data_IF_764657402902
#
_entry.id   IF_764657402902
#
_cell.length_a   1.000
_cell.length_b   1.000
_cell.length_c   1.000
_cell.angle_alpha   90.00
_cell.angle_beta   90.00
_cell.angle_gamma   90.00
#
_symmetry.space_group_name_H-M   'P 1'
#
loop_
_entity.id
_entity.type
_entity.pdbx_description
1 polymer ?
#
# COMPACT_ATOMS: atom_id res chain seq x y z
N UNK A 1 -24.60 -2.49 -2.25
CA UNK A 1 -23.44 -2.63 -2.45
C UNK A 1 -22.66 -3.14 -1.12
N UNK A 2 -21.90 -3.93 -1.38
CA UNK A 2 -20.88 -4.55 -0.12
C UNK A 2 -19.24 -4.16 0.06
N UNK A 3 -19.24 -3.86 1.57
CA UNK A 3 -17.86 -3.39 1.87
C UNK A 3 -16.48 -4.40 2.06
N UNK A 4 -15.92 -4.19 1.38
CA UNK A 4 -14.36 -5.39 2.09
C UNK A 4 -14.03 -4.76 2.30
N UNK A 5 -13.15 -5.37 4.09
CA UNK A 5 -12.09 -5.05 4.30
C UNK A 5 -10.85 -5.30 3.91
N UNK A 6 -10.02 -4.29 3.73
CA UNK A 6 -8.41 -4.77 3.16
C UNK A 6 -6.99 -4.24 3.45
N UNK A 7 -6.00 -4.94 3.88
CA UNK A 7 -4.71 -4.53 4.18
C UNK A 7 -4.28 -3.26 3.72
N UNK A 8 -3.72 -2.23 5.06
CA UNK A 8 -3.33 -1.16 4.47
C UNK A 8 -1.81 -0.88 3.41
N UNK A 9 -2.54 -0.23 2.59
CA UNK A 9 -1.60 -0.14 1.31
C UNK A 9 -2.07 -1.25 0.13
N UNK A 10 -2.82 -1.89 0.20
CA UNK A 10 -3.44 -2.72 -0.95
C UNK A 10 -4.00 -1.66 -1.97
N UNK A 11 -3.28 -2.24 -3.03
CA UNK A 11 -4.23 -2.01 -4.14
C UNK A 11 -5.10 -2.71 -5.21
N UNK A 12 -6.20 -2.46 -5.20
CA UNK A 12 -7.44 -3.04 -5.95
C UNK A 12 -7.05 -2.88 -7.41
N UNK A 13 -6.59 -4.11 -8.26
CA UNK A 13 -6.43 -4.44 -9.26
C UNK A 13 -8.01 -4.18 -9.94
N UNK A 14 -8.72 -5.02 -9.72
CA UNK A 14 -10.26 -5.02 -9.77
C UNK A 14 -11.18 -6.23 -9.57
N UNK A 15 -12.56 -5.40 -9.24
CA UNK A 15 -13.37 -6.53 -8.95
C UNK A 15 -14.55 -6.87 -9.61
N UNK A 16 -14.71 -8.59 -9.64
CA UNK A 16 -15.74 -9.20 -10.15
C UNK A 16 -17.20 -8.94 -9.45
N UNK A 17 -17.88 -8.73 -10.10
CA UNK A 17 -19.23 -8.53 -9.64
C UNK A 17 -19.85 -9.35 -9.61
N UNK A 18 -19.69 -10.50 -10.51
CA UNK A 18 -20.69 -11.96 -10.87
C UNK A 18 -20.24 -13.22 -9.60
N UNK A 19 -18.93 -12.83 -9.13
CA UNK A 19 -18.47 -14.08 -8.14
C UNK A 19 -18.11 -12.98 -7.24
N UNK A 20 -18.44 -12.37 -6.60
CA UNK A 20 -18.33 -10.90 -5.42
C UNK A 20 -16.54 -11.35 -5.04
N UNK A 21 -16.09 -11.24 -6.23
CA UNK A 21 -14.38 -11.26 -5.83
C UNK A 21 -13.85 -9.58 -6.00
N UNK A 22 -12.59 -9.48 -5.48
CA UNK A 22 -11.51 -8.34 -4.97
C UNK A 22 -10.54 -8.85 -5.32
N UNK A 23 -9.23 -8.76 -6.12
CA UNK A 23 -7.98 -8.86 -6.40
C UNK A 23 -7.54 -7.61 -6.25
N UNK A 24 -6.53 -8.08 -5.08
CA UNK A 24 -5.51 -7.11 -4.99
C UNK A 24 -3.77 -7.39 -5.18
N UNK A 25 -3.38 -6.43 -5.62
CA UNK A 25 -1.45 -6.26 -5.46
C UNK A 25 -0.99 -6.12 -3.94
N UNK A 26 -0.54 -6.31 -3.14
CA UNK A 26 0.13 -5.75 -1.96
C UNK A 26 1.65 -6.07 -2.05
N UNK A 27 2.55 -4.83 -2.28
CA UNK A 27 3.91 -4.82 -2.29
C UNK A 27 4.22 -4.82 -0.67
N UNK A 28 5.20 -5.54 -0.23
CA UNK A 28 5.59 -5.87 0.97
C UNK A 28 7.48 -5.14 0.41
N UNK A 29 7.30 -4.00 1.65
CA UNK A 29 8.95 -3.53 1.33
C UNK A 29 9.82 -3.18 2.37
N UNK A 30 10.91 -3.59 2.32
CA UNK A 30 11.82 -3.29 3.02
C UNK A 30 12.02 -2.19 3.80
N UNK A 31 13.25 -1.76 4.43
CA UNK A 31 13.33 -0.61 5.42
C UNK A 31 13.65 0.28 4.01
N UNK A 32 12.88 1.94 4.73
CA UNK A 32 13.20 2.82 3.94
C UNK A 32 14.76 3.33 4.35
N UNK A 33 15.19 3.85 2.93
CA UNK A 33 16.42 4.09 2.62
C UNK A 33 16.61 5.85 4.05
N UNK A 34 17.83 5.78 4.73
CA UNK A 34 17.82 6.78 5.60
C UNK A 34 18.49 8.31 4.87
N UNK A 35 17.95 8.92 5.74
CA UNK A 35 17.99 10.17 4.93
C UNK A 35 19.17 10.58 4.52
N UNK A 36 19.78 11.51 3.27
CA UNK A 36 20.64 12.07 3.45
C UNK A 36 21.41 12.88 4.50
N UNK A 37 22.33 12.86 4.63
CA UNK A 37 23.32 13.97 5.65
C UNK A 37 22.59 15.33 5.67
N UNK A 38 22.52 16.04 6.60
CA UNK A 38 22.01 17.27 6.98
C UNK A 38 20.13 17.36 6.22
N UNK A 39 19.71 16.04 5.84
CA UNK A 39 18.07 16.31 5.93
C UNK A 39 17.62 17.02 7.19
N UNK A 40 16.84 17.71 7.01
CA UNK A 40 15.77 18.53 8.21
C UNK A 40 14.79 17.41 8.30
N UNK A 41 14.33 17.13 9.38
CA UNK A 41 12.97 16.49 9.53
C UNK A 41 11.74 16.67 8.48
N UNK A 42 11.00 16.23 8.49
CA UNK A 42 9.65 16.15 8.07
C UNK A 42 8.92 17.15 8.73
N UNK A 43 8.41 18.18 8.04
CA UNK A 43 7.50 18.78 8.48
C UNK A 43 6.53 18.59 9.39
N UNK A 44 6.28 18.59 10.82
CA UNK A 44 4.95 18.47 11.32
C UNK A 44 3.59 18.41 10.56
N UNK A 45 3.02 17.82 10.29
CA UNK A 45 1.32 18.25 9.70
C UNK A 45 1.05 18.32 8.34
N UNK A 46 2.48 17.96 7.37
CA UNK A 46 1.98 17.88 5.84
C UNK A 46 1.26 16.66 5.72
N UNK A 47 0.12 16.64 5.82
CA UNK A 47 -0.77 15.64 5.40
C UNK A 47 -1.02 15.12 3.80
N UNK A 48 0.09 15.04 3.40
CA UNK A 48 0.45 14.46 1.62
C UNK A 48 -0.19 13.30 2.06
N UNK A 49 -1.13 12.76 1.23
CA UNK A 49 -1.28 11.52 1.27
C UNK A 49 0.48 10.90 0.34
N UNK A 50 1.30 11.19 0.34
CA UNK A 50 2.64 10.55 -0.17
C UNK A 50 3.17 9.60 1.85
N UNK A 51 3.27 8.42 1.65
CA UNK A 51 3.94 7.89 1.90
C UNK A 51 5.24 8.35 2.04
N UNK A 52 6.05 8.54 3.11
CA UNK A 52 7.90 9.18 3.08
C UNK A 52 8.34 7.64 2.29
N UNK A 53 9.81 8.36 2.11
CA UNK A 53 10.62 7.68 1.62
C UNK A 53 10.11 6.09 1.74
N UNK A 54 9.91 4.97 0.77
CA UNK A 54 9.81 3.65 0.59
C UNK A 54 10.68 2.87 0.25
N UNK A 55 11.05 2.31 1.20
CA UNK A 55 12.31 0.79 0.99
C UNK A 55 12.10 -0.11 -0.14
N UNK A 56 12.76 -0.68 -0.80
CA UNK A 56 12.34 -1.37 -2.12
C UNK A 56 11.24 -2.33 -1.79
N UNK A 57 11.11 -2.88 -2.95
CA UNK A 57 9.71 -3.95 -2.61
C UNK A 57 10.40 -5.30 -2.69
N UNK A 58 10.44 -6.25 -1.32
CA UNK A 58 11.05 -7.49 -1.25
C UNK A 58 10.23 -8.32 -1.69
N UNK A 59 9.23 -8.12 -1.44
CA UNK A 59 8.07 -9.22 -1.94
C UNK A 59 6.88 -8.78 -2.35
N UNK A 60 5.70 -9.72 -3.30
CA UNK A 60 4.76 -9.12 -3.92
C UNK A 60 3.73 -10.10 -3.99
N UNK A 61 2.89 -9.77 -3.59
CA UNK A 61 1.50 -10.64 -3.13
C UNK A 61 0.39 -10.08 -4.08
N UNK A 62 -0.32 -11.44 -4.47
CA UNK A 62 -1.35 -11.46 -5.41
C UNK A 62 -2.61 -12.41 -4.44
N UNK A 63 -3.44 -11.10 -4.25
CA UNK A 63 -4.64 -11.77 -2.87
C UNK A 63 -5.87 -11.82 -3.53
N UNK A 64 -6.87 -12.74 -3.68
CA UNK A 64 -8.12 -12.66 -3.89
C UNK A 64 -8.54 -12.35 -2.35
N UNK A 65 -9.99 -11.58 -2.61
CA UNK A 65 -10.44 -11.46 -1.17
C UNK A 65 -11.92 -11.62 -1.69
N UNK A 66 -12.88 -12.89 -1.32
CA UNK A 66 -13.89 -13.58 -1.46
C UNK A 66 -14.89 -12.79 -0.37
N UNK A 67 -16.04 -12.52 -0.74
CA UNK A 67 -17.35 -11.92 -0.02
C UNK A 67 -18.26 -12.85 -0.21
#
# INVERSE_FOLDING_TARGET
MATVTTFPGAKTITVDQNTHNVYLFQPERGPAPPPAPGTPPPAAGGGGRGRGPQGPVIAAWFIKITG
#
